data_IF_592095867202
#
_entry.id   IF_592095867202
#
_cell.length_a   1.000
_cell.length_b   1.000
_cell.length_c   1.000
_cell.angle_alpha   90.00
_cell.angle_beta   90.00
_cell.angle_gamma   90.00
#
_symmetry.space_group_name_H-M   'P 1'
#
loop_
_entity.id
_entity.type
_entity.pdbx_description
1 polymer ?
#
# COMPACT_ATOMS: atom_id res chain seq x y z
N UNK A 1 11.13 -10.67 18.81
CA UNK A 1 10.83 -10.66 17.46
C UNK A 1 10.72 -9.82 16.28
N UNK A 2 11.75 -9.70 15.50
CA UNK A 2 11.67 -8.87 14.53
C UNK A 2 10.21 -8.62 13.82
N UNK A 3 9.91 -7.21 13.76
CA UNK A 3 8.89 -6.82 13.26
C UNK A 3 9.07 -4.89 12.46
N UNK A 4 9.01 -5.06 11.36
CA UNK A 4 8.99 -3.49 10.41
C UNK A 4 8.08 -3.59 9.84
N UNK A 5 7.33 -2.08 9.60
CA UNK A 5 6.77 -1.23 8.48
C UNK A 5 7.38 -0.50 7.59
N UNK A 6 7.53 -0.88 6.45
CA UNK A 6 8.18 -0.22 5.70
C UNK A 6 7.08 0.95 4.63
N UNK A 7 7.29 2.09 4.53
CA UNK A 7 6.77 2.86 4.37
C UNK A 7 7.54 3.53 3.08
N UNK A 8 7.31 3.62 1.81
CA UNK A 8 8.06 4.51 0.90
C UNK A 8 7.90 6.31 0.73
N UNK A 9 8.42 6.57 1.52
CA UNK A 9 9.03 8.19 1.46
C UNK A 9 9.68 8.72 0.50
N UNK A 10 9.03 10.28 0.00
CA UNK A 10 9.99 10.90 -0.98
C UNK A 10 11.10 11.25 -0.56
N UNK A 11 12.45 10.86 -1.04
CA UNK A 11 14.10 10.91 -0.30
C UNK A 11 13.86 12.76 0.01
N UNK A 12 14.40 13.33 1.46
CA UNK A 12 14.70 14.25 1.60
C UNK A 12 16.15 14.80 1.10
N UNK A 13 15.96 15.13 -0.36
CA UNK A 13 17.06 15.00 -1.44
C UNK A 13 17.84 16.39 -1.09
N UNK A 14 19.06 16.57 -0.72
CA UNK A 14 19.87 17.71 -0.33
C UNK A 14 20.17 18.39 0.74
N UNK A 15 19.12 17.66 1.65
CA UNK A 15 19.63 17.96 3.12
C UNK A 15 20.66 17.22 3.74
N UNK A 16 21.10 17.80 4.81
CA UNK A 16 22.25 17.35 5.83
C UNK A 16 21.23 17.55 7.33
N UNK A 17 20.69 17.76 7.48
CA UNK A 17 20.02 18.28 8.97
C UNK A 17 19.83 17.04 9.47
N UNK A 18 20.58 16.41 10.48
CA UNK A 18 20.47 15.09 11.26
C UNK A 18 18.91 14.93 11.23
N UNK A 19 18.43 16.28 12.09
CA UNK A 19 16.82 15.75 12.51
C UNK A 19 16.08 15.28 11.47
N UNK A 20 15.77 16.30 10.40
CA UNK A 20 15.20 15.92 8.92
C UNK A 20 15.22 14.81 8.80
N UNK A 21 17.09 13.73 8.35
CA UNK A 21 17.06 12.83 8.14
C UNK A 21 16.41 11.68 9.31
N UNK A 22 16.73 11.52 10.35
CA UNK A 22 16.21 10.64 11.72
C UNK A 22 14.77 11.11 11.14
N UNK A 23 13.73 11.64 11.15
CA UNK A 23 12.40 11.81 11.31
C UNK A 23 12.34 11.00 9.90
N UNK A 24 12.64 10.98 8.70
CA UNK A 24 12.70 10.29 7.57
C UNK A 24 12.51 9.13 7.37
N UNK A 25 13.97 8.88 8.17
CA UNK A 25 13.84 7.19 8.55
C UNK A 25 12.84 6.65 9.67
N UNK A 26 12.87 7.12 10.54
CA UNK A 26 11.56 6.72 11.08
C UNK A 26 9.73 7.07 10.78
N UNK A 27 9.96 7.59 9.80
CA UNK A 27 8.41 7.76 8.92
C UNK A 27 8.19 6.56 7.85
N UNK A 28 9.68 6.14 7.65
CA UNK A 28 9.96 5.28 6.27
C UNK A 28 10.03 4.16 7.25
N UNK A 29 9.83 3.50 8.44
CA UNK A 29 9.51 2.51 9.37
C UNK A 29 8.52 2.45 9.96
N UNK A 30 7.60 3.49 10.13
CA UNK A 30 6.40 4.08 10.78
C UNK A 30 6.43 3.56 12.27
N UNK A 31 7.50 4.26 12.62
CA UNK A 31 7.79 4.26 13.88
C UNK A 31 7.26 5.35 14.43
N UNK A 32 6.92 6.65 13.70
CA UNK A 32 6.22 7.57 14.46
C UNK A 32 4.94 7.87 13.47
N UNK A 33 3.53 8.34 14.05
CA UNK A 33 1.85 8.22 13.88
C UNK A 33 2.18 9.30 13.03
N UNK A 34 1.58 8.81 12.23
CA UNK A 34 0.89 10.92 11.41
C UNK A 34 0.22 12.02 12.08
N UNK A 35 0.64 12.86 11.98
CA UNK A 35 0.64 14.17 12.27
C UNK A 35 -0.99 14.90 12.30
N UNK A 36 -1.66 14.58 13.21
CA UNK A 36 -2.81 15.77 13.58
C UNK A 36 -2.78 17.25 13.10
N UNK A 37 -2.83 18.01 12.43
CA UNK A 37 -3.07 19.65 12.69
C UNK A 37 -2.93 20.10 14.18
N UNK A 38 -2.60 20.63 14.16
CA UNK A 38 -2.11 21.44 15.70
C UNK A 38 -0.93 20.56 16.76
N UNK A 39 -0.52 19.79 16.64
CA UNK A 39 0.73 19.04 17.06
C UNK A 39 2.14 20.03 17.10
N UNK A 40 2.25 20.60 18.65
CA UNK A 40 3.38 20.84 18.72
C UNK A 40 4.75 20.78 18.44
N UNK A 41 5.81 21.34 18.02
CA UNK A 41 7.28 21.20 17.36
C UNK A 41 7.98 19.78 18.08
N UNK A 42 7.51 19.69 19.60
CA UNK A 42 8.10 18.56 20.27
C UNK A 42 6.90 17.11 19.76
N UNK A 43 5.53 17.52 19.52
CA UNK A 43 4.69 16.39 19.00
C UNK A 43 4.95 16.11 17.36
N UNK A 44 5.55 17.43 16.73
CA UNK A 44 6.09 16.83 15.28
C UNK A 44 7.62 16.19 15.11
N UNK A 45 8.04 15.70 16.24
CA UNK A 45 9.37 15.08 15.57
C UNK A 45 9.25 13.76 16.37
N UNK A 46 8.31 13.56 18.00
CA UNK A 46 7.91 12.42 18.14
C UNK A 46 8.63 11.54 18.77
N UNK A 47 8.36 11.73 20.28
CA UNK A 47 9.49 10.72 21.03
C UNK A 47 10.45 9.71 20.86
N UNK A 48 10.08 8.95 20.12
CA UNK A 48 11.25 8.05 19.21
C UNK A 48 12.57 8.75 18.72
N UNK A 49 12.23 10.24 17.63
CA UNK A 49 13.05 10.94 17.29
C UNK A 49 14.21 11.29 18.27
N UNK A 50 13.35 12.10 19.30
CA UNK A 50 14.28 12.84 20.68
C UNK A 50 14.96 11.71 21.25
N UNK A 51 14.70 10.22 21.36
CA UNK A 51 15.43 9.08 22.32
C UNK A 51 16.88 9.16 21.26
N UNK A 52 16.13 9.01 20.16
CA UNK A 52 17.48 8.41 19.25
C UNK A 52 18.44 9.66 19.16
N UNK A 53 17.99 10.39 18.73
CA UNK A 53 19.00 11.66 18.53
C UNK A 53 19.53 12.18 20.25
N UNK A 54 18.92 12.16 20.76
CA UNK A 54 19.62 12.82 22.09
C UNK A 54 20.44 11.33 23.23
N UNK A 55 20.59 10.33 21.97
CA UNK A 55 21.32 8.74 23.02
C UNK A 55 22.25 8.50 22.25
N UNK A 56 20.99 7.20 21.17
CA UNK A 56 22.05 6.44 20.33
C UNK A 56 22.58 7.36 19.40
N UNK A 57 22.35 8.41 19.04
CA UNK A 57 23.17 8.93 17.38
C UNK A 57 24.59 9.92 18.67
N UNK A 58 24.37 10.32 19.60
CA UNK A 58 25.51 10.98 20.28
C UNK A 58 26.11 9.79 20.58
N UNK A 59 25.92 8.92 21.29
CA UNK A 59 27.00 7.88 22.09
C UNK A 59 25.90 6.24 21.61
N UNK A 60 26.33 5.64 20.53
CA UNK A 60 25.68 4.88 19.87
C UNK A 60 26.06 3.25 20.91
N UNK A 61 27.04 3.23 21.83
CA UNK A 61 27.60 2.17 21.82
C UNK A 61 27.84 2.51 23.65
N UNK A 62 26.97 3.31 24.03
CA UNK A 62 27.67 4.04 25.75
C UNK A 62 26.90 2.69 26.04
N UNK A 63 25.60 1.79 26.01
CA UNK A 63 24.70 0.90 26.73
C UNK A 63 24.09 2.00 27.60
N UNK A 64 22.51 2.44 27.29
CA UNK A 64 21.78 3.54 27.60
C UNK A 64 20.66 2.42 28.14
N UNK A 65 20.72 2.85 29.65
CA UNK A 65 19.60 2.22 30.45
C UNK A 65 18.51 2.70 30.62
N UNK A 66 17.31 2.61 30.72
CA UNK A 66 15.99 3.30 30.89
C UNK A 66 15.89 4.57 32.03
N UNK A 67 16.55 4.82 32.51
CA UNK A 67 16.72 5.64 33.44
C UNK A 67 17.48 6.71 32.61
N UNK A 68 18.66 6.68 32.89
CA UNK A 68 19.19 7.80 31.83
C UNK A 68 18.26 7.84 30.15
N UNK A 69 17.85 6.86 29.84
CA UNK A 69 17.15 7.48 28.38
C UNK A 69 15.94 7.95 29.06
N UNK A 70 15.48 8.32 29.87
CA UNK A 70 14.43 9.34 30.46
C UNK A 70 14.64 10.65 30.28
N UNK A 71 15.85 10.37 31.38
CA UNK A 71 16.67 11.92 32.00
C UNK A 71 16.64 12.46 30.72
N UNK A 72 17.64 12.32 29.39
CA UNK A 72 17.64 13.09 28.53
C UNK A 72 16.73 13.08 27.19
N UNK A 73 15.92 12.07 27.68
CA UNK A 73 14.34 12.35 26.25
C UNK A 73 13.32 12.97 27.14
N UNK A 74 13.25 13.22 28.23
CA UNK A 74 12.35 14.25 29.03
C UNK A 74 11.13 13.15 28.92
N UNK A 75 11.32 12.18 28.78
CA UNK A 75 9.75 10.92 28.87
C UNK A 75 9.92 10.35 30.23
N UNK A 76 8.92 10.12 30.54
CA UNK A 76 8.52 8.98 31.48
C UNK A 76 8.81 7.39 31.50
N UNK A 77 9.13 6.98 32.72
CA UNK A 77 9.64 5.18 32.20
C UNK A 77 9.13 4.20 31.60
N UNK A 78 7.83 4.79 32.00
CA UNK A 78 7.05 3.91 30.95
C UNK A 78 6.78 4.30 29.69
N UNK A 79 6.80 5.12 29.20
CA UNK A 79 7.09 5.73 27.49
C UNK A 79 8.27 5.39 26.92
N UNK A 80 9.42 5.90 27.52
CA UNK A 80 10.55 4.66 27.29
C UNK A 80 10.46 3.53 26.84
N UNK A 81 10.22 2.67 28.18
CA UNK A 81 9.65 1.20 27.85
C UNK A 81 8.82 1.19 26.40
N UNK A 82 7.88 1.62 26.08
CA UNK A 82 7.35 1.48 25.16
C UNK A 82 8.26 1.81 23.51
N UNK A 83 8.45 2.83 23.93
CA UNK A 83 9.32 3.64 22.70
C UNK A 83 10.62 2.63 22.20
N UNK A 84 11.27 2.29 23.42
CA UNK A 84 12.53 0.92 23.46
C UNK A 84 12.22 -0.41 22.52
N UNK A 85 10.75 -0.39 22.99
CA UNK A 85 10.12 -1.90 22.38
C UNK A 85 9.90 -1.66 21.13
N UNK A 86 9.62 -1.04 20.58
CA UNK A 86 9.17 -0.34 18.93
C UNK A 86 10.83 -0.42 18.39
N UNK A 87 12.01 -0.04 18.83
CA UNK A 87 12.69 0.07 18.09
C UNK A 87 13.72 -0.84 18.49
N UNK A 88 13.24 -2.21 19.16
CA UNK A 88 13.85 -2.90 19.77
C UNK A 88 13.39 -4.28 18.20
N UNK A 89 11.95 -4.06 18.00
CA UNK A 89 10.96 -4.82 17.21
C UNK A 89 11.41 -4.29 15.55
N UNK A 90 11.97 -3.20 15.65
CA UNK A 90 12.13 -2.75 14.11
C UNK A 90 14.08 -3.16 13.68
N UNK A 91 14.09 -3.41 14.99
CA UNK A 91 15.44 -3.85 14.77
C UNK A 91 16.57 -2.68 14.56
N UNK A 92 16.46 -1.55 15.38
CA UNK A 92 17.34 -0.42 15.52
C UNK A 92 18.12 -0.31 16.81
N UNK A 93 17.66 -1.34 17.45
CA UNK A 93 18.51 -0.87 19.00
C UNK A 93 18.47 -2.53 19.52
N UNK A 94 19.44 -2.97 20.26
CA UNK A 94 19.84 -4.34 20.90
C UNK A 94 19.76 -3.96 22.37
N UNK A 95 19.55 -4.91 23.07
CA UNK A 95 19.35 -4.77 24.71
C UNK A 95 19.90 -6.04 25.00
N UNK A 96 21.13 -6.02 25.97
CA UNK A 96 21.45 -6.50 27.10
C UNK A 96 20.97 -6.31 28.48
N UNK A 97 20.96 -7.67 29.18
CA UNK A 97 21.22 -7.79 30.62
C UNK A 97 22.50 -7.47 31.12
N UNK A 98 22.55 -5.90 31.89
CA UNK A 98 23.71 -5.97 32.87
C UNK A 98 23.53 -5.64 33.83
N UNK A 99 24.15 -7.12 34.77
CA UNK A 99 23.84 -6.94 36.46
C UNK A 99 22.32 -6.68 36.60
N UNK A 100 21.85 -5.85 36.98
CA UNK A 100 19.84 -5.79 37.22
C UNK A 100 18.93 -5.42 35.82
N UNK A 101 19.94 -4.34 35.32
CA UNK A 101 19.55 -3.73 34.46
C UNK A 101 19.62 -4.13 32.97
N UNK A 102 18.45 -3.57 31.74
CA UNK A 102 18.44 -3.80 30.72
C UNK A 102 20.17 -2.39 29.90
N UNK A 103 20.23 -2.60 29.59
CA UNK A 103 21.18 -1.66 28.40
C UNK A 103 20.88 -1.80 27.18
N UNK A 104 21.10 -0.82 26.36
CA UNK A 104 20.53 -0.21 24.94
C UNK A 104 21.55 0.10 24.40
N UNK A 105 21.55 -0.62 22.99
CA UNK A 105 22.50 0.27 22.83
C UNK A 105 21.77 0.37 20.63
N UNK A 106 22.81 1.15 19.92
CA UNK A 106 22.55 1.02 18.58
C UNK A 106 22.92 0.28 17.59
N UNK A 107 22.20 -0.77 16.79
CA UNK A 107 22.62 -1.96 16.74
C UNK A 107 23.40 -1.86 15.63
N UNK A 108 24.87 -1.91 15.42
CA UNK A 108 25.77 -1.43 14.36
C UNK A 108 26.84 -1.18 14.55
N UNK A 109 26.58 0.06 15.63
CA UNK A 109 27.22 1.09 16.11
C UNK A 109 26.91 2.52 15.25
N UNK A 110 25.51 2.35 14.19
CA UNK A 110 25.79 3.84 14.08
C UNK A 110 24.69 3.34 12.65
N UNK A 111 23.96 4.38 12.90
CA UNK A 111 22.93 4.67 12.27
C UNK A 111 22.63 3.66 10.79
N UNK A 112 24.05 3.51 9.75
CA UNK A 112 24.25 2.69 8.70
C UNK A 112 24.20 1.85 8.99
N UNK A 113 24.69 1.09 9.85
CA UNK A 113 25.03 0.00 10.42
C UNK A 113 23.37 -0.91 10.79
N UNK A 114 22.87 -0.11 11.59
CA UNK A 114 21.70 -0.11 12.34
C UNK A 114 20.63 -0.54 11.02
N UNK A 115 20.57 0.38 9.93
CA UNK A 115 19.67 0.28 8.91
C UNK A 115 19.92 -1.01 7.82
N UNK A 116 21.31 -1.43 7.86
CA UNK A 116 21.97 -2.28 6.93
C UNK A 116 21.36 -3.71 7.95
N UNK A 117 21.58 -3.84 8.91
CA UNK A 117 20.70 -4.96 9.58
C UNK A 117 19.65 -5.19 9.56
N UNK A 118 18.57 -3.78 9.68
CA UNK A 118 17.34 -4.03 9.34
C UNK A 118 17.18 -4.68 8.02
N UNK A 119 17.98 -4.27 6.77
CA UNK A 119 17.52 -4.19 5.72
C UNK A 119 17.71 -5.76 5.25
N UNK A 120 19.00 -6.58 5.90
CA UNK A 120 19.04 -7.73 5.52
C UNK A 120 18.05 -8.61 6.29
N UNK A 121 17.75 -8.47 7.62
CA UNK A 121 16.69 -9.16 7.79
C UNK A 121 15.27 -9.26 7.67
N UNK A 122 14.56 -7.32 6.75
CA UNK A 122 13.23 -7.45 5.95
C UNK A 122 13.74 -8.38 5.08
N UNK A 123 14.79 -8.24 4.38
CA UNK A 123 14.55 -8.69 2.87
C UNK A 123 14.61 -10.51 3.19
N UNK A 124 15.17 -10.83 3.89
CA UNK A 124 15.23 -12.73 4.24
C UNK A 124 13.80 -13.04 4.90
N UNK A 125 12.91 -11.98 5.62
CA UNK A 125 12.03 -12.75 6.30
C UNK A 125 11.07 -12.48 5.21
N UNK A 126 11.17 -11.21 4.20
CA UNK A 126 9.75 -10.66 2.96
C UNK A 126 9.72 -11.93 2.11
N UNK A 127 11.07 -12.21 1.66
CA UNK A 127 10.94 -13.63 0.91
C UNK A 127 10.57 -14.50 1.31
N UNK A 128 10.76 -15.12 2.64
CA UNK A 128 10.51 -16.40 3.21
C UNK A 128 8.74 -16.15 3.20
N UNK A 129 7.87 -14.99 3.98
CA UNK A 129 6.89 -14.55 3.94
C UNK A 129 6.18 -14.68 2.93
N UNK A 130 6.23 -14.16 1.57
CA UNK A 130 5.92 -14.03 0.37
C UNK A 130 5.74 -15.62 -0.22
N UNK A 131 6.53 -15.99 -0.44
CA UNK A 131 6.82 -17.70 -0.23
C UNK A 131 5.28 -17.92 -0.63
N UNK A 132 4.93 -18.20 1.16
CA UNK A 132 3.46 -18.68 1.69
C UNK A 132 2.22 -18.10 0.93
N UNK A 133 2.65 -16.97 -0.44
CA UNK A 133 1.19 -16.83 -1.04
C UNK A 133 1.32 -17.91 -2.25
N UNK A 134 2.22 -18.39 -2.09
CA UNK A 134 1.90 -19.45 -3.41
C UNK A 134 1.06 -20.74 -3.43
N UNK A 135 0.72 -20.84 -1.90
CA UNK A 135 -0.57 -21.82 -1.59
C UNK A 135 -2.03 -21.53 -1.19
N UNK A 136 -1.88 -20.23 -1.83
CA UNK A 136 -3.30 -19.43 -1.75
C UNK A 136 -3.65 -18.38 -3.46
N UNK A 137 -2.61 -18.19 -3.69
CA UNK A 137 -2.92 -17.09 -5.19
C UNK A 137 -3.21 -17.93 -6.03
N UNK A 138 -4.01 -18.43 -6.79
CA UNK A 138 -4.43 -19.23 -7.74
C UNK A 138 -3.33 -18.41 -9.03
N UNK A 139 -2.73 -19.52 -10.14
CA UNK A 139 -2.64 -19.38 -11.38
C UNK A 139 -3.40 -18.51 -12.17
N UNK A 140 -3.33 -17.11 -12.63
CA UNK A 140 -4.17 -17.01 -14.02
C UNK A 140 -3.04 -15.57 -15.10
N UNK A 141 -3.45 -16.44 -16.48
CA UNK A 141 -2.98 -15.47 -16.96
C UNK A 141 -3.97 -14.19 -17.39
N UNK A 142 -5.41 -14.72 -17.76
CA UNK A 142 -6.67 -14.30 -18.01
C UNK A 142 -6.71 -12.79 -17.02
N UNK A 143 -6.37 -13.06 -15.85
CA UNK A 143 -6.32 -11.52 -15.18
C UNK A 143 -5.68 -10.67 -15.28
N UNK A 144 -4.14 -10.99 -16.19
CA UNK A 144 -4.03 -10.03 -17.06
C UNK A 144 -4.19 -9.26 -17.88
N UNK A 145 -4.89 -9.48 -18.96
CA UNK A 145 -5.45 -9.54 -19.96
C UNK A 145 -5.65 -7.64 -19.95
N UNK A 146 -6.15 -7.03 -18.75
CA UNK A 146 -6.06 -5.62 -19.04
C UNK A 146 -5.26 -5.04 -18.37
N UNK A 147 -4.19 -3.46 -18.95
CA UNK A 147 -3.47 -3.30 -18.33
C UNK A 147 -3.48 -2.56 -16.81
N UNK A 148 -2.86 -2.51 -15.97
CA UNK A 148 -2.95 -2.08 -14.74
C UNK A 148 -3.33 0.19 -14.94
N UNK A 149 -4.11 0.45 -13.65
CA UNK A 149 -3.89 1.42 -13.89
C UNK A 149 -2.43 2.08 -13.16
N UNK A 150 -1.76 2.75 -13.69
CA UNK A 150 -0.35 3.39 -13.35
C UNK A 150 0.28 4.31 -11.85
N UNK A 151 -1.58 4.80 -11.55
CA UNK A 151 -1.54 5.35 -10.29
C UNK A 151 -1.24 4.61 -9.16
N UNK A 152 0.46 4.04 -9.02
CA UNK A 152 1.16 3.32 -7.79
C UNK A 152 1.31 4.16 -6.77
N UNK A 153 0.44 3.69 -5.56
CA UNK A 153 0.69 4.10 -4.59
C UNK A 153 2.34 3.78 -4.11
N UNK A 154 2.62 4.71 -3.42
CA UNK A 154 4.06 4.27 -2.19
C UNK A 154 4.22 3.21 -1.46
N UNK A 155 5.06 2.27 -1.49
CA UNK A 155 4.88 1.01 -0.23
C UNK A 155 4.43 1.00 0.59
N UNK A 156 3.62 0.82 1.19
CA UNK A 156 3.04 0.58 2.78
C UNK A 156 2.80 -1.34 2.73
N UNK A 157 3.75 -1.76 3.85
CA UNK A 157 3.96 -3.17 4.35
C UNK A 157 4.56 -3.44 5.39
N UNK A 158 3.63 -4.34 6.70
CA UNK A 158 4.39 -4.83 7.60
C UNK A 158 5.18 -6.15 7.22
N UNK A 159 6.52 -6.34 7.91
CA UNK A 159 7.38 -7.56 7.59
C UNK A 159 7.42 -8.09 8.83
N UNK A 160 7.00 -9.20 9.20
CA UNK A 160 7.46 -10.22 10.21
C UNK A 160 7.97 -11.30 10.52
N UNK A 161 8.80 -11.34 11.31
CA UNK A 161 9.06 -13.02 11.68
C UNK A 161 7.93 -13.43 12.17
N UNK A 162 7.95 -15.39 11.53
CA UNK A 162 6.34 -15.91 12.03
C UNK A 162 6.15 -15.91 13.48
N UNK A 163 5.26 -15.13 13.42
CA UNK A 163 4.49 -15.14 15.44
C UNK A 163 4.13 -16.37 15.35
N UNK A 164 3.65 -16.99 16.94
CA UNK A 164 2.69 -17.57 17.15
C UNK A 164 1.29 -17.70 16.77
N UNK A 165 0.75 -18.58 15.67
CA UNK A 165 -0.72 -18.47 15.44
C UNK A 165 -1.31 -17.81 15.99
N UNK A 166 -2.30 -17.13 16.77
CA UNK A 166 -3.31 -16.53 17.62
C UNK A 166 -4.13 -17.79 17.57
N UNK A 167 -5.00 -18.21 18.92
CA UNK A 167 -5.72 -19.03 18.96
C UNK A 167 -7.38 -18.99 17.89
N UNK A 168 -7.73 -20.12 17.72
CA UNK A 168 -8.68 -19.91 16.49
C UNK A 168 -7.98 -19.58 15.31
N UNK A 169 -6.70 -18.88 15.06
CA UNK A 169 -6.83 -18.90 13.66
C UNK A 169 -5.91 -19.99 13.46
N UNK A 170 -5.73 -19.52 11.91
CA UNK A 170 -4.91 -20.18 11.05
C UNK A 170 -4.01 -19.83 10.18
N UNK A 171 -3.05 -20.43 9.41
CA UNK A 171 -1.51 -20.13 9.10
C UNK A 171 -1.63 -18.75 8.03
N UNK A 172 -2.91 -18.52 7.13
CA UNK A 172 -3.42 -17.39 6.32
C UNK A 172 -3.65 -16.18 7.12
N UNK A 173 -4.64 -16.68 8.33
CA UNK A 173 -4.86 -15.40 9.13
C UNK A 173 -3.96 -14.71 9.69
N UNK A 174 -2.69 -15.55 10.38
CA UNK A 174 -1.51 -14.72 11.09
C UNK A 174 -0.73 -14.22 9.44
N UNK A 175 -0.58 -14.80 8.20
CA UNK A 175 -0.15 -14.02 7.18
C UNK A 175 -0.65 -12.43 6.84
N UNK A 176 -1.95 -12.47 6.77
CA UNK A 176 -2.77 -11.66 6.81
C UNK A 176 -2.51 -10.62 7.61
N UNK A 177 -1.90 -10.95 9.06
CA UNK A 177 -1.92 -9.89 9.88
C UNK A 177 -0.85 -9.64 10.20
N UNK A 178 0.49 -10.22 10.00
CA UNK A 178 1.45 -9.73 9.85
C UNK A 178 2.48 -9.03 8.58
N UNK A 179 1.52 -9.16 7.72
CA UNK A 179 1.53 -8.17 6.40
C UNK A 179 1.09 -6.97 6.73
N UNK A 180 0.05 -6.74 7.55
CA UNK A 180 -0.77 -5.42 7.84
C UNK A 180 -2.13 -5.46 7.57
N UNK A 181 -2.31 -6.19 6.60
CA UNK A 181 -3.49 -6.08 5.52
C UNK A 181 -5.09 -5.87 6.33
N UNK A 182 -5.15 -6.66 7.69
CA UNK A 182 -5.87 -6.51 8.63
C UNK A 182 -5.98 -5.12 9.28
N UNK A 183 -4.91 -4.25 8.87
CA UNK A 183 -4.79 -3.28 9.70
C UNK A 183 -4.45 -2.84 11.43
N UNK A 184 -3.79 -1.94 11.76
CA UNK A 184 -3.81 -2.02 13.42
C UNK A 184 -4.90 -2.78 14.65
N UNK A 185 -6.13 -2.17 14.27
CA UNK A 185 -7.04 -2.04 15.19
C UNK A 185 -8.08 -3.58 15.19
N UNK A 186 -7.31 -4.58 14.78
CA UNK A 186 -8.58 -6.12 14.39
C UNK A 186 -8.72 -6.51 15.64
N UNK A 187 -10.12 -7.03 15.59
CA UNK A 187 -11.22 -7.42 16.77
C UNK A 187 -10.95 -8.70 16.73
N UNK A 188 -11.57 -9.32 17.75
CA UNK A 188 -11.47 -10.63 17.82
C UNK A 188 -12.33 -11.44 17.02
N UNK A 189 -11.84 -12.32 15.58
CA UNK A 189 -12.95 -12.94 14.97
C UNK A 189 -13.38 -11.81 14.49
N UNK A 190 -12.67 -10.94 13.55
CA UNK A 190 -12.73 -10.91 11.75
C UNK A 190 -12.18 -11.28 11.47
N UNK A 191 -12.31 -11.39 10.19
CA UNK A 191 -11.85 -12.15 9.41
C UNK A 191 -11.93 -11.72 7.77
N UNK A 192 -12.59 -10.41 7.46
CA UNK A 192 -12.83 -9.60 6.15
C UNK A 192 -11.46 -9.35 5.87
N UNK A 193 -10.48 -8.66 6.04
CA UNK A 193 -8.89 -9.10 5.29
C UNK A 193 -8.57 -10.21 4.32
N UNK A 194 -8.77 -11.72 5.64
CA UNK A 194 -8.70 -12.57 4.87
C UNK A 194 -9.75 -12.93 3.55
N UNK A 195 -10.67 -12.93 3.98
CA UNK A 195 -11.86 -13.44 2.78
C UNK A 195 -11.94 -12.49 1.67
N UNK A 196 -11.35 -11.34 1.81
CA UNK A 196 -11.16 -10.41 0.97
C UNK A 196 -9.90 -10.68 0.15
N UNK A 197 -9.17 -10.97 0.43
CA UNK A 197 -7.54 -11.53 -0.01
C UNK A 197 -7.85 -12.66 -0.57
N UNK A 198 -8.59 -13.89 -0.11
CA UNK A 198 -9.07 -15.13 -0.76
C UNK A 198 -10.05 -14.97 -1.67
N UNK A 199 -11.19 -13.56 -2.57
CA UNK A 199 -11.89 -13.49 -3.02
C UNK A 199 -10.72 -13.04 -4.31
N UNK A 200 -9.93 -12.43 -3.96
CA UNK A 200 -8.91 -11.35 -5.09
C UNK A 200 -8.36 -12.89 -5.71
N UNK A 201 -7.49 -13.78 -4.91
CA UNK A 201 -6.31 -14.52 -4.73
C UNK A 201 -7.15 -15.93 -5.70
N UNK A 202 -8.31 -16.29 -5.59
CA UNK A 202 -9.46 -17.50 -6.17
C UNK A 202 -9.93 -16.45 -7.70
N UNK A 203 -9.71 -15.28 -7.41
CA UNK A 203 -10.65 -14.86 -9.46
C UNK A 203 -9.57 -14.65 -10.43
N UNK A 204 -10.13 -14.67 -11.56
CA UNK A 204 -9.64 -14.77 -12.72
C UNK A 204 -9.74 -13.67 -13.39
N UNK A 205 -10.39 -12.41 -13.07
CA UNK A 205 -10.89 -11.25 -13.39
C UNK A 205 -11.00 -10.21 -12.53
N UNK A 206 -11.17 -9.28 -12.67
CA UNK A 206 -11.29 -7.96 -11.77
C UNK A 206 -12.36 -7.86 -10.95
N UNK A 207 -12.80 -7.81 -10.10
CA UNK A 207 -13.86 -7.77 -9.26
C UNK A 207 -14.12 -6.39 -8.41
N UNK A 208 -14.90 -5.79 -8.14
CA UNK A 208 -15.47 -4.66 -8.01
C UNK A 208 -15.52 -4.53 -6.36
N UNK A 209 -15.60 -3.50 -5.85
CA UNK A 209 -16.00 -3.38 -3.97
C UNK A 209 -17.33 -3.71 -3.74
N UNK A 210 -18.69 -3.96 -4.97
CA UNK A 210 -19.52 -4.07 -4.26
C UNK A 210 -19.95 -5.49 -4.65
N UNK A 211 -18.81 -6.34 -5.42
CA UNK A 211 -18.95 -7.95 -5.63
C UNK A 211 -17.96 -8.42 -4.15
N UNK A 212 -16.96 -7.58 -4.10
CA UNK A 212 -16.09 -8.25 -2.81
C UNK A 212 -17.05 -7.93 -1.84
N UNK A 213 -17.66 -6.60 -1.39
CA UNK A 213 -18.74 -6.42 -0.51
C UNK A 213 -19.73 -7.32 -0.42
N UNK A 214 -20.46 -7.82 -1.11
CA UNK A 214 -21.18 -8.71 -1.32
C UNK A 214 -21.26 -10.37 -1.09
N UNK A 215 -19.59 -11.14 -2.08
CA UNK A 215 -19.28 -12.15 -1.47
C UNK A 215 -18.33 -12.21 -0.22
N UNK A 216 -18.50 -11.71 0.47
CA UNK A 216 -17.88 -11.03 2.32
C UNK A 216 -18.54 -11.35 3.61
N UNK A 217 -19.85 -10.41 2.56
CA UNK A 217 -21.08 -10.66 3.78
C UNK A 217 -20.74 -9.52 4.59
N UNK A 218 -20.04 -8.28 3.79
CA UNK A 218 -19.44 -7.03 4.31
C UNK A 218 -19.62 -5.80 3.82
N UNK A 219 -20.00 -4.84 4.63
CA UNK A 219 -19.28 -3.15 3.78
C UNK A 219 -18.44 -3.10 2.58
N UNK A 220 -19.09 -2.31 1.87
CA UNK A 220 -18.25 -2.12 1.05
C UNK A 220 -17.11 -1.17 1.64
N UNK A 221 -16.95 -0.52 2.33
CA UNK A 221 -16.03 0.65 2.99
C UNK A 221 -14.97 -0.29 4.25
N UNK A 222 -15.51 -1.35 4.53
CA UNK A 222 -14.22 -2.14 4.73
C UNK A 222 -13.57 -3.10 3.80
N UNK A 223 -14.39 -3.61 2.66
CA UNK A 223 -14.14 -3.94 1.46
C UNK A 223 -12.87 -3.02 0.98
N UNK A 224 -12.69 -2.22 0.97
CA UNK A 224 -12.41 -0.95 0.47
C UNK A 224 -11.09 -0.71 1.19
N UNK A 225 -11.28 -0.29 2.57
CA UNK A 225 -9.94 -0.42 3.24
C UNK A 225 -8.93 -1.37 3.32
N UNK A 226 -9.06 -2.54 3.25
CA UNK A 226 -8.71 -3.74 2.77
C UNK A 226 -7.88 -3.88 1.81
N UNK A 227 -8.87 -3.64 0.54
CA UNK A 227 -8.24 -3.18 -0.57
C UNK A 227 -7.10 -2.21 -1.31
N UNK A 228 -7.56 -1.17 -0.48
CA UNK A 228 -6.15 0.00 -0.38
C UNK A 228 -4.91 -0.82 0.43
N UNK A 229 -5.22 -1.45 1.36
CA UNK A 229 -3.60 -1.95 2.29
C UNK A 229 -2.90 -2.99 1.35
N UNK A 230 -4.29 -3.58 0.78
CA UNK A 230 -3.30 -4.81 -0.35
C UNK A 230 -2.39 -4.40 -1.44
N UNK A 231 -2.94 -2.93 -2.25
CA UNK A 231 -2.38 -1.92 -3.11
C UNK A 231 -1.36 -1.42 -2.47
N UNK A 232 -1.16 -0.30 -1.68
CA UNK A 232 -0.29 -0.11 -0.67
C UNK A 232 1.27 -1.16 -0.86
N UNK A 233 0.55 -2.28 -0.60
CA UNK A 233 1.51 -3.53 -0.36
C UNK A 233 1.96 -4.31 -1.66
N UNK A 234 1.35 -3.79 -2.67
CA UNK A 234 1.53 -3.90 -3.74
C UNK A 234 1.04 -5.22 -4.27
N UNK A 235 0.43 -6.00 -3.43
CA UNK A 235 -0.06 -7.11 -4.07
C UNK A 235 -1.14 -7.18 -4.56
N UNK A 236 -1.93 -5.93 -5.06
CA UNK A 236 -3.65 -5.48 -5.51
C UNK A 236 -3.47 -4.49 -6.48
N UNK A 237 -3.92 -4.40 -7.95
CA UNK A 237 -3.94 -3.69 -8.85
C UNK A 237 -5.41 -3.21 -9.04
N UNK A 238 -5.46 -1.76 -9.42
CA UNK A 238 -6.88 -1.22 -9.84
C UNK A 238 -6.81 -1.09 -10.76
N UNK A 239 -7.94 -2.11 -11.83
CA UNK A 239 -7.89 -2.10 -13.48
C UNK A 239 -9.07 -1.49 -13.34
N UNK A 240 -9.39 -0.71 -15.18
CA UNK A 240 -10.15 -0.22 -15.67
C UNK A 240 -10.89 -1.43 -16.11
N UNK A 241 -12.23 -2.21 -15.94
CA UNK A 241 -13.46 -2.87 -16.75
C UNK A 241 -13.99 -2.12 -17.89
N UNK A 242 -12.86 -2.77 -18.75
CA UNK A 242 -13.82 -2.32 -20.00
C UNK A 242 -14.65 -2.98 -20.48
N UNK A 243 -14.93 -4.36 -19.89
CA UNK A 243 -16.59 -4.89 -20.18
C UNK A 243 -17.97 -3.79 -19.58
N UNK A 244 -17.53 -2.95 -18.50
CA UNK A 244 -18.42 -2.24 -17.90
C UNK A 244 -18.52 -0.95 -18.75
N UNK A 245 -17.31 -0.60 -19.74
CA UNK A 245 -17.82 0.77 -20.33
C UNK A 245 -18.46 0.89 -21.38
N UNK A 246 -18.92 -0.52 -21.95
CA UNK A 246 -19.24 -0.42 -23.01
C UNK A 246 -20.71 -0.64 -22.39
N UNK A 247 -21.12 -1.26 -21.37
CA UNK A 247 -22.29 -1.15 -20.33
C UNK A 247 -22.80 0.32 -19.70
N UNK A 248 -22.14 1.27 -19.88
CA UNK A 248 -21.96 2.50 -19.00
C UNK A 248 -22.61 3.32 -20.43
N UNK A 249 -21.72 3.16 -21.12
CA UNK A 249 -21.68 3.92 -22.39
C UNK A 249 -22.90 3.54 -23.50
N UNK A 250 -23.20 2.36 -23.47
CA UNK A 250 -24.49 1.80 -24.03
C UNK A 250 -26.13 2.90 -23.02
N UNK A 251 -25.85 2.47 -21.82
CA UNK A 251 -27.06 3.37 -20.65
C UNK A 251 -27.17 4.88 -20.94
N UNK A 252 -25.43 5.40 -21.15
CA UNK A 252 -25.36 6.43 -21.09
C UNK A 252 -26.45 7.30 -22.31
N UNK A 253 -25.55 6.34 -23.58
CA UNK A 253 -25.48 6.91 -25.17
C UNK A 253 -27.34 6.92 -25.61
N UNK A 254 -28.04 6.06 -24.69
CA UNK A 254 -29.43 5.82 -24.32
C UNK A 254 -30.46 6.72 -23.85
N UNK A 255 -29.79 7.08 -22.93
CA UNK A 255 -30.05 8.12 -21.86
C UNK A 255 -30.26 9.45 -22.62
N UNK A 256 -29.05 9.54 -22.90
CA UNK A 256 -28.97 11.32 -22.97
C UNK A 256 -29.33 11.57 -24.25
N UNK A 257 -29.68 10.38 -25.19
CA UNK A 257 -30.23 10.57 -26.78
C UNK A 257 -31.74 10.78 -26.28
N UNK A 258 -32.29 10.19 -25.54
CA UNK A 258 -33.74 10.21 -25.28
C UNK A 258 -34.27 11.34 -24.84
N UNK A 259 -33.33 11.93 -24.13
CA UNK A 259 -33.41 13.02 -23.12
C UNK A 259 -33.00 14.61 -23.88
N UNK A 260 -31.89 14.83 -25.13
CA UNK A 260 -31.45 15.20 -25.49
C UNK A 260 -31.11 15.31 -26.99
N UNK A 261 -31.11 14.34 -27.54
CA UNK A 261 -30.92 14.16 -29.33
C UNK A 261 -30.11 14.19 -29.40
N UNK A 262 -29.56 14.02 -30.86
CA UNK A 262 -28.55 13.41 -31.71
C UNK A 262 -27.20 14.83 -31.84
N UNK A 263 -27.58 15.52 -31.93
CA UNK A 263 -26.87 16.97 -31.75
C UNK A 263 -26.27 17.13 -30.56
N UNK A 264 -26.49 17.03 -29.36
CA UNK A 264 -26.22 17.08 -28.12
C UNK A 264 -25.20 16.29 -28.00
N UNK A 265 -25.31 14.53 -28.40
CA UNK A 265 -23.96 13.67 -28.80
C UNK A 265 -23.29 13.84 -28.86
N UNK A 266 -23.33 14.39 -30.24
CA UNK A 266 -22.15 15.12 -31.63
C UNK A 266 -21.35 15.91 -30.63
N UNK A 267 -22.02 16.88 -30.31
CA UNK A 267 -21.41 18.49 -29.42
C UNK A 267 -21.11 17.63 -28.06
N UNK A 268 -22.13 18.17 -26.67
CA UNK A 268 -21.45 17.88 -25.51
C UNK A 268 -21.40 16.77 -24.71
N UNK A 269 -22.02 16.10 -25.51
CA UNK A 269 -21.84 14.10 -25.39
C UNK A 269 -20.72 13.44 -25.41
N UNK A 270 -19.73 14.33 -26.56
CA UNK A 270 -18.10 14.27 -26.64
C UNK A 270 -18.34 12.78 -27.95
N UNK A 271 -18.95 12.58 -29.11
CA UNK A 271 -19.32 11.35 -29.72
C UNK A 271 -18.05 12.15 -30.85
N UNK A 272 -18.49 13.54 -31.01
CA UNK A 272 -17.69 14.39 -31.76
C UNK A 272 -16.68 14.26 -31.86
N UNK A 273 -15.70 13.45 -30.65
CA UNK A 273 -14.15 13.68 -29.88
C UNK A 273 -13.83 12.57 -30.64
N UNK A 274 -14.55 11.44 -31.24
CA UNK A 274 -14.33 9.99 -31.58
C UNK A 274 -13.81 9.85 -33.09
N UNK A 275 -13.00 9.25 -33.84
CA UNK A 275 -12.96 8.87 -34.96
C UNK A 275 -14.37 9.07 -35.72
N UNK A 276 -14.61 9.70 -36.73
CA UNK A 276 -15.91 9.78 -37.70
C UNK A 276 -16.76 8.63 -38.19
N UNK A 277 -16.43 7.43 -38.20
CA UNK A 277 -16.36 5.97 -38.20
C UNK A 277 -17.40 5.67 -37.42
N UNK A 278 -16.69 5.82 -35.71
CA UNK A 278 -16.83 5.12 -35.02
C UNK A 278 -18.12 5.90 -34.39
N UNK A 279 -18.37 7.40 -33.99
CA UNK A 279 -18.72 8.08 -34.17
C UNK A 279 -19.98 8.00 -34.78
N UNK A 280 -20.08 8.15 -36.32
CA UNK A 280 -21.32 7.54 -36.57
C UNK A 280 -21.68 6.17 -37.01
N UNK A 281 -21.52 5.22 -36.45
CA UNK A 281 -21.41 3.82 -36.38
C UNK A 281 -22.72 3.90 -34.79
N UNK A 282 -21.73 4.68 -33.63
CA UNK A 282 -22.29 4.90 -32.30
C UNK A 282 -23.75 5.29 -32.68
N UNK A 283 -23.65 6.34 -33.45
CA UNK A 283 -25.36 7.28 -33.37
C UNK A 283 -26.48 6.39 -34.66
N UNK A 284 -26.04 5.77 -35.43
CA UNK A 284 -26.91 5.14 -36.21
C UNK A 284 -27.20 3.79 -35.46
N UNK A 285 -26.31 3.54 -34.51
CA UNK A 285 -26.92 2.47 -33.94
C UNK A 285 -27.60 3.02 -32.72
N UNK A 286 -27.51 4.02 -32.36
CA UNK A 286 -28.98 4.55 -31.01
C UNK A 286 -29.98 4.94 -32.02
N UNK A 287 -29.93 5.71 -33.14
CA UNK A 287 -31.05 5.95 -34.03
C UNK A 287 -32.18 5.09 -34.22
N UNK A 288 -31.16 3.96 -35.12
CA UNK A 288 -31.70 2.76 -35.71
C UNK A 288 -32.30 2.01 -34.55
N UNK A 289 -32.14 2.16 -33.09
CA UNK A 289 -32.68 1.44 -31.86
C UNK A 289 -31.61 -0.21 -32.18
N UNK A 290 -30.65 -0.27 -32.59
CA UNK A 290 -30.00 -1.31 -32.76
C UNK A 290 -28.78 -1.47 -31.90
N UNK A 291 -28.15 -0.54 -31.15
CA UNK A 291 -27.27 -0.97 -30.09
C UNK A 291 -27.69 -2.14 -29.26
N UNK A 292 -26.71 -2.92 -28.68
CA UNK A 292 -26.44 -3.36 -27.66
C UNK A 292 -25.15 -3.15 -27.36
N UNK A 293 -24.86 -4.00 -26.04
CA UNK A 293 -23.30 -3.56 -25.32
C UNK A 293 -22.44 -4.51 -26.06
N UNK A 294 -22.34 -5.75 -26.74
CA UNK A 294 -21.78 -6.51 -27.39
C UNK A 294 -21.42 -5.49 -28.91
N UNK A 295 -22.31 -4.29 -29.21
CA UNK A 295 -22.13 -3.71 -30.54
C UNK A 295 -21.29 -3.01 -29.98
N UNK A 296 -21.73 -1.68 -28.85
CA UNK A 296 -20.64 -0.82 -28.11
C UNK A 296 -19.27 -1.22 -27.88
N UNK A 297 -19.12 -2.23 -27.02
CA UNK A 297 -17.68 -3.10 -26.86
C UNK A 297 -17.01 -3.39 -28.22
N UNK A 298 -17.24 -3.78 -28.94
CA UNK A 298 -17.19 -3.93 -30.52
C UNK A 298 -16.64 -3.01 -31.49
N UNK A 299 -17.34 -1.58 -31.22
CA UNK A 299 -17.38 -0.33 -32.07
C UNK A 299 -16.32 0.36 -30.64
N UNK A 300 -16.01 0.27 -29.77
CA UNK A 300 -14.77 0.98 -29.23
C UNK A 300 -13.81 0.11 -28.91
N UNK A 301 -13.75 -1.07 -29.22
CA UNK A 301 -12.79 -2.14 -29.16
C UNK A 301 -10.99 -1.07 -29.56
N UNK A 302 -11.34 -0.49 -31.13
CA UNK A 302 -9.74 -0.02 -31.54
C UNK A 302 -9.67 1.52 -30.58
N UNK A 303 -10.40 2.37 -30.12
CA UNK A 303 -10.43 3.26 -29.25
C UNK A 303 -9.53 3.46 -28.08
N UNK A 304 -8.41 4.10 -27.63
CA UNK A 304 -7.78 3.78 -26.42
C UNK A 304 -8.64 4.36 -25.25
N UNK A 305 -8.30 3.42 -23.87
CA UNK A 305 -9.21 3.51 -22.67
C UNK A 305 -9.27 4.94 -22.36
N UNK A 306 -8.33 5.87 -22.42
CA UNK A 306 -8.77 7.49 -21.81
C UNK A 306 -9.41 8.13 -22.97
N UNK A 307 -9.41 7.84 -24.22
CA UNK A 307 -10.68 8.47 -24.95
C UNK A 307 -12.00 7.58 -24.45
N UNK A 308 -12.05 6.60 -24.37
CA UNK A 308 -13.30 5.66 -23.76
C UNK A 308 -13.76 6.36 -22.78
N UNK A 309 -12.91 6.47 -21.66
CA UNK A 309 -13.06 7.24 -20.12
C UNK A 309 -13.68 8.94 -20.73
N UNK A 310 -13.17 9.50 -21.49
CA UNK A 310 -13.73 10.88 -21.77
C UNK A 310 -14.86 10.83 -21.89
N UNK A 311 -15.29 9.78 -23.17
CA UNK A 311 -16.99 9.76 -23.81
C UNK A 311 -17.66 9.15 -22.66
N UNK A 312 -17.40 8.18 -21.53
CA UNK A 312 -18.34 7.98 -20.47
C UNK A 312 -18.37 9.55 -19.46
N UNK A 313 -17.39 9.97 -19.17
CA UNK A 313 -17.40 11.33 -18.47
C UNK A 313 -18.46 12.59 -18.91
N UNK A 314 -18.29 12.73 -20.56
CA UNK A 314 -19.49 13.57 -21.09
C UNK A 314 -20.66 12.86 -21.11
N UNK A 315 -20.95 11.68 -21.13
CA UNK A 315 -22.24 11.08 -20.86
C UNK A 315 -23.02 11.20 -19.35
N UNK A 316 -21.85 11.47 -18.66
CA UNK A 316 -22.25 11.47 -17.21
C UNK A 316 -21.93 10.33 -16.34
N UNK A 317 -21.15 9.30 -16.74
CA UNK A 317 -21.21 8.24 -16.28
C UNK A 317 -19.48 8.39 -15.45
N UNK A 318 -19.07 7.48 -14.67
CA UNK A 318 -17.53 7.72 -13.99
C UNK A 318 -17.08 6.07 -14.41
N UNK A 319 -15.34 5.91 -14.60
CA UNK A 319 -15.01 5.12 -14.86
C UNK A 319 -15.37 3.88 -13.90
N UNK A 320 -15.49 2.61 -14.48
CA UNK A 320 -15.82 1.48 -13.43
C UNK A 320 -14.33 0.99 -13.18
N UNK A 321 -14.36 0.51 -12.03
CA UNK A 321 -12.70 -0.02 -11.70
C UNK A 321 -12.99 -1.32 -10.81
N UNK A 322 -12.29 -2.16 -11.14
CA UNK A 322 -12.29 -3.35 -10.41
C UNK A 322 -10.46 -3.18 -9.79
N UNK A 323 -10.62 -4.33 -8.52
CA UNK A 323 -9.47 -5.17 -8.22
C UNK A 323 -8.80 -6.45 -8.22
N UNK A 324 -7.45 -6.68 -8.98
CA UNK A 324 -7.04 -8.01 -9.22
C UNK A 324 -6.11 -8.10 -8.48
N UNK A 325 -5.42 -9.57 -8.15
CA UNK A 325 -3.92 -9.60 -7.77
C UNK A 325 -2.89 -9.33 -8.44
N UNK A 326 -2.07 -8.36 -8.17
CA UNK A 326 -1.02 -7.75 -8.94
C UNK A 326 0.34 -8.45 -9.97
N UNK A 327 0.07 -9.61 -10.28
CA UNK A 327 0.62 -10.91 -10.99
C UNK A 327 -0.47 -12.10 -11.54
N UNK A 328 0.06 -12.23 -12.85
CA UNK A 328 -0.68 -13.61 -12.73
C UNK A 328 -0.55 -15.12 -11.93
N UNK A 329 0.74 -14.93 -10.85
CA UNK A 329 0.72 -15.87 -9.81
C UNK A 329 1.28 -15.28 -8.71
N UNK A 330 1.73 -16.25 -7.71
CA UNK A 330 2.29 -15.67 -5.98
C UNK A 330 3.56 -15.24 -6.28
N UNK A 331 4.68 -15.32 -7.77
CA UNK A 331 6.11 -15.33 -7.88
C UNK A 331 6.40 -14.30 -7.86
N UNK A 332 5.29 -13.69 -9.30
CA UNK A 332 5.39 -12.00 -10.02
C UNK A 332 4.73 -11.34 -9.04
N UNK A 333 3.73 -11.36 -7.60
CA UNK A 333 3.75 -10.84 -7.27
C UNK A 333 4.60 -10.73 -5.77
N UNK A 334 5.43 -11.97 -5.33
CA UNK A 334 6.28 -11.85 -4.97
C UNK A 334 7.32 -11.04 -5.43
N UNK A 335 8.21 -10.74 -6.80
CA UNK A 335 9.06 -10.19 -7.14
C UNK A 335 8.87 -8.55 -7.67
N UNK A 336 7.43 -8.44 -8.09
CA UNK A 336 6.98 -7.09 -7.44
C UNK A 336 6.76 -6.53 -5.84
N UNK A 337 6.82 -7.15 -5.26
CA UNK A 337 6.46 -6.81 -3.87
C UNK A 337 7.92 -6.58 -3.82
N UNK A 338 9.22 -7.38 -3.69
CA UNK A 338 10.45 -7.41 -3.29
C UNK A 338 11.38 -6.38 -4.12
N UNK A 339 10.97 -5.89 -5.35
CA UNK A 339 11.32 -4.63 -6.01
C UNK A 339 10.83 -3.46 -5.48
N UNK A 340 9.94 -3.16 -5.02
CA UNK A 340 9.85 -1.95 -3.79
C UNK A 340 10.17 -1.90 -2.41
N UNK A 341 10.25 -3.04 -1.96
CA UNK A 341 11.10 -2.96 -0.75
C UNK A 341 12.49 -2.65 -0.79
N UNK A 342 13.08 -3.86 -1.76
CA UNK A 342 14.67 -3.35 -2.52
C UNK A 342 15.07 -1.23 -3.11
N UNK A 343 13.59 -1.11 -3.13
CA UNK A 343 13.82 0.04 -3.54
C UNK A 343 13.89 1.26 -2.21
N UNK A 344 12.81 0.36 -1.56
CA UNK A 344 12.61 1.90 0.01
C UNK A 344 13.90 1.47 0.57
N UNK A 345 14.71 -0.01 0.86
CA UNK A 345 15.74 -0.64 1.77
C UNK A 345 16.93 0.92 1.12
N UNK A 346 16.92 0.62 -0.34
CA UNK A 346 18.22 1.27 -0.89
C UNK A 346 17.78 2.87 -0.45
N UNK A 347 16.92 3.54 -0.34
CA UNK A 347 16.99 4.84 -0.06
C UNK A 347 17.38 4.71 1.28
N UNK A 348 16.48 4.06 2.09
CA UNK A 348 16.80 4.23 4.12
C UNK A 348 18.71 3.63 4.31
N UNK A 349 19.26 2.79 3.49
CA UNK A 349 20.69 2.64 3.12
C UNK A 349 21.43 4.21 2.93
N UNK A 350 21.17 4.94 2.04
CA UNK A 350 21.37 6.12 1.62
C UNK A 350 21.35 7.79 2.78
N UNK A 351 19.91 7.76 3.17
CA UNK A 351 19.73 8.60 3.91
C UNK A 351 20.81 8.31 5.41
N UNK A 352 20.45 6.91 5.62
CA UNK A 352 21.39 6.44 6.89
C UNK A 352 22.84 7.21 7.12
N UNK A 353 23.39 6.46 6.00
CA UNK A 353 24.97 7.41 5.45
C UNK A 353 25.10 8.61 5.75
N UNK A 354 24.21 9.14 5.11
CA UNK A 354 24.29 10.61 5.31
C UNK A 354 24.04 11.41 6.41
N UNK A 355 22.92 10.61 7.11
CA UNK A 355 23.28 11.18 8.70
C UNK A 355 24.27 10.96 9.31
N UNK A 356 24.53 9.47 9.46
CA UNK A 356 26.04 9.12 10.30
C UNK A 356 27.05 10.14 9.79
N UNK A 357 27.07 10.86 8.44
CA UNK A 357 28.43 11.79 7.84
C UNK A 357 28.05 13.21 8.44
N UNK A 358 26.62 13.48 8.80
CA UNK A 358 25.92 14.91 9.20
C UNK A 358 26.46 15.35 10.67
N UNK A 359 26.53 14.12 11.34
CA UNK A 359 26.89 13.85 13.09
C UNK A 359 28.59 13.58 12.92
N UNK A 360 29.34 13.62 12.09
CA UNK A 360 30.39 13.45 12.03
C UNK A 360 31.31 15.11 11.99
#
# INVERSE_FOLDING_TARGET
MFSVRLIEQTMPTGSKDPDVLLAWLLDSLGLVRWKSEGATVDEEQGSIHRIVRQTFLEEPLRGWDNAAIAEFSGLSQTGVHNQLHKLREAGLVSSQLRGRWHVNVLRGGSMAGAVELVAVQTRAIAKMRLAELGDVIKESTDRMAVASDEEDGGLRIDICEPRPTPEGCDRLDALVIDFGFAGDRLKAGDDVARAVFLELAASNSPLTLQTLADRTDDSRARAQRVVERLRAAGIVDRVAMRDRIAMDVYSGLMRQHAARGEDWLMGRGGLGRLDEDIAKALISGVRKKKLNIEKVEKILGPVPIDAQRLLLNTLGGRMPYGYRIAGKDAEEVGERVMTRIERTLRRMRTVARRLDDSLT
#
